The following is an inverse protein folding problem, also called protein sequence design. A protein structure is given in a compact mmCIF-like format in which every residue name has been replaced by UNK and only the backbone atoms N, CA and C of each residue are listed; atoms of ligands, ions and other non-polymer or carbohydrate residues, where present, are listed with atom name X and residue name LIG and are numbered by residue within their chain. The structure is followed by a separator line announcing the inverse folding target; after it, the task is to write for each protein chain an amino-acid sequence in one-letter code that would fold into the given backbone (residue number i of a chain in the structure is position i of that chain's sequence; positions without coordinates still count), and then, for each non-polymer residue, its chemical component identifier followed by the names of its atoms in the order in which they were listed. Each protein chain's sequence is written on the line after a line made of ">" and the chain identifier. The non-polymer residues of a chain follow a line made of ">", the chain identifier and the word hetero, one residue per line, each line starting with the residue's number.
data_IF_412783069320
#
_entry.id   IF_412783069320
#
_cell.length_a   1.000
_cell.length_b   1.000
_cell.length_c   1.000
_cell.angle_alpha   90.00
_cell.angle_beta   90.00
_cell.angle_gamma   90.00
#
_symmetry.space_group_name_H-M   'P 1'
#
loop_
_entity.id
_entity.type
_entity.pdbx_description
1 polymer ?
#
# COMPACT_ATOMS: atom_id res chain seq x y z
N UNK A 1 13.02 5.76 -24.21
CA UNK A 1 12.10 4.87 -22.85
C UNK A 1 13.09 4.48 -21.94
N UNK A 2 12.67 4.60 -20.64
CA UNK A 2 13.42 3.93 -19.57
C UNK A 2 13.36 2.22 -19.54
N UNK A 3 14.52 1.30 -19.75
CA UNK A 3 14.47 0.46 -19.67
C UNK A 3 14.44 -0.06 -18.23
N UNK A 4 13.61 -0.84 -17.42
CA UNK A 4 14.03 -1.73 -16.15
C UNK A 4 15.04 -2.81 -16.44
N UNK A 5 15.98 -2.29 -15.78
CA UNK A 5 16.79 -3.70 -15.48
C UNK A 5 16.80 -4.79 -14.48
N UNK A 6 17.52 -5.72 -14.15
CA UNK A 6 17.49 -6.60 -13.11
C UNK A 6 17.26 -5.92 -11.73
N UNK A 7 18.25 -4.76 -11.32
CA UNK A 7 18.62 -4.21 -10.65
C UNK A 7 17.33 -3.25 -9.90
N UNK A 8 16.80 -2.87 -10.99
CA UNK A 8 15.29 -2.03 -10.96
C UNK A 8 13.95 -3.00 -10.38
N UNK A 9 14.08 -4.21 -11.26
CA UNK A 9 13.34 -4.97 -11.09
C UNK A 9 13.66 -5.41 -9.21
N UNK A 10 14.54 -6.13 -9.26
CA UNK A 10 14.92 -6.42 -7.75
C UNK A 10 14.49 -5.48 -6.41
N UNK A 11 14.64 -4.35 -6.67
CA UNK A 11 14.26 -3.22 -6.08
C UNK A 11 12.57 -3.32 -6.43
N UNK A 12 12.19 -3.27 -6.92
CA UNK A 12 10.62 -3.37 -6.75
C UNK A 12 10.09 -4.65 -6.03
N UNK A 13 10.51 -5.47 -6.18
CA UNK A 13 10.16 -7.09 -5.74
C UNK A 13 10.40 -6.64 -4.10
N UNK A 14 11.55 -6.39 -3.65
CA UNK A 14 11.58 -6.13 -2.05
C UNK A 14 10.59 -5.18 -1.40
N UNK A 15 10.47 -3.98 -2.13
CA UNK A 15 9.57 -2.86 -1.77
C UNK A 15 7.95 -4.27 -1.46
N UNK A 16 7.70 -4.56 -2.52
CA UNK A 16 6.26 -5.39 -2.31
C UNK A 16 6.71 -6.48 -1.64
N UNK A 17 7.44 -6.91 -0.92
CA UNK A 17 7.76 -7.74 0.20
C UNK A 17 7.43 -7.11 1.63
N UNK A 18 8.38 -6.08 1.16
CA UNK A 18 8.10 -5.35 2.62
C UNK A 18 6.63 -4.64 2.78
N UNK A 19 6.02 -4.19 1.77
CA UNK A 19 4.71 -3.61 2.00
C UNK A 19 3.84 -4.20 2.29
N UNK A 20 3.89 -5.65 1.73
CA UNK A 20 2.98 -6.97 1.78
C UNK A 20 3.16 -7.17 3.62
N UNK A 21 4.26 -7.53 3.86
CA UNK A 21 4.45 -8.11 5.42
C UNK A 21 3.78 -6.67 6.78
N UNK A 22 3.84 -5.45 6.34
CA UNK A 22 3.29 -4.60 6.90
C UNK A 22 1.61 -4.35 6.70
N UNK A 23 1.30 -5.14 5.71
CA UNK A 23 -0.01 -5.32 5.41
C UNK A 23 -0.26 -6.49 5.93
N UNK A 24 -0.26 -7.66 6.51
CA UNK A 24 -0.32 -8.77 6.72
C UNK A 24 -0.21 -8.65 8.41
N UNK A 25 0.71 -7.66 8.88
CA UNK A 25 0.78 -7.38 10.49
C UNK A 25 -0.59 -6.47 10.73
N UNK A 26 -0.59 -5.28 9.66
CA UNK A 26 -1.97 -4.59 9.84
C UNK A 26 -3.54 -5.58 9.59
N UNK A 27 -3.40 -6.44 9.31
CA UNK A 27 -5.10 -7.54 9.38
C UNK A 27 -4.90 -7.96 10.42
N UNK A 28 -3.38 -8.74 10.68
CA UNK A 28 -3.74 -9.61 11.83
C UNK A 28 -3.48 -8.29 13.39
N UNK A 29 -3.54 -7.11 13.40
CA UNK A 29 -3.66 -6.26 14.03
C UNK A 29 -2.92 -6.02 14.97
N UNK A 30 -1.58 -6.59 14.53
CA UNK A 30 -0.21 -6.36 15.41
C UNK A 30 0.56 -5.27 14.93
N UNK A 31 -0.31 -4.11 13.55
CA UNK A 31 0.14 -2.91 13.24
C UNK A 31 -0.68 -1.94 13.50
N UNK A 32 -0.63 -0.73 14.23
CA UNK A 32 -2.65 0.27 14.60
C UNK A 32 -2.31 0.44 13.24
N UNK A 33 -3.92 1.37 13.44
CA UNK A 33 -4.48 2.04 12.25
C UNK A 33 -3.09 3.30 11.88
N UNK A 34 -2.82 3.97 12.48
CA UNK A 34 -2.29 5.19 12.91
C UNK A 34 -0.40 4.92 12.47
N UNK A 35 -0.01 3.98 13.10
CA UNK A 35 1.04 3.55 12.11
C UNK A 35 1.41 3.06 10.94
N UNK A 36 0.10 2.49 10.57
CA UNK A 36 0.08 1.81 8.88
C UNK A 36 -0.63 3.06 7.56
N UNK A 37 -1.11 3.80 8.86
CA UNK A 37 -1.30 5.15 7.59
C UNK A 37 -0.39 5.79 6.75
N UNK A 38 1.02 6.44 7.53
CA UNK A 38 2.00 6.51 6.45
C UNK A 38 2.60 5.58 5.57
N UNK A 39 2.54 4.08 6.09
CA UNK A 39 3.31 3.46 5.14
C UNK A 39 2.36 3.17 3.87
N UNK A 40 0.93 3.29 4.21
CA UNK A 40 0.08 2.86 3.12
C UNK A 40 -0.32 3.91 2.09
N UNK A 41 -0.17 5.52 2.65
CA UNK A 41 -0.16 6.38 1.82
C UNK A 41 1.23 6.38 0.83
N UNK A 42 2.10 6.11 1.16
CA UNK A 42 3.43 6.20 0.93
C UNK A 42 3.89 4.94 -0.58
N UNK A 43 2.86 4.02 -0.28
CA UNK A 43 2.91 2.93 -1.30
C UNK A 43 1.62 3.25 -2.38
N UNK A 44 1.19 4.25 -1.95
CA UNK A 44 -0.32 5.03 -2.79
C UNK A 44 -1.48 3.74 -2.67
N UNK A 45 -1.69 3.25 -1.48
CA UNK A 45 -2.64 2.74 -1.28
C UNK A 45 -3.66 3.77 0.02
N UNK A 46 -4.67 4.07 -1.10
CA UNK A 46 -5.73 5.10 -0.28
C UNK A 46 -6.98 4.22 0.00
N UNK A 47 -7.34 4.78 1.20
CA UNK A 47 -9.10 3.79 1.68
C UNK A 47 -9.93 5.01 2.06
N UNK A 48 -11.00 5.02 1.18
CA UNK A 48 -12.03 5.85 1.07
C UNK A 48 -13.04 5.76 2.80
N UNK A 49 -12.59 6.66 3.65
CA UNK A 49 -13.48 5.99 5.15
C UNK A 49 -14.89 6.60 5.18
N UNK A 50 -15.46 7.94 4.14
CA UNK A 50 -16.75 8.02 4.37
C UNK A 50 -17.41 7.75 2.91
N UNK A 51 -17.75 6.88 2.24
CA UNK A 51 -18.04 6.64 1.05
C UNK A 51 -19.41 6.70 0.38
N UNK A 52 -20.36 7.31 1.12
CA UNK A 52 -21.66 7.35 0.47
C UNK A 52 -21.44 8.32 -1.02
N UNK A 53 -22.00 7.38 -1.74
CA UNK A 53 -22.36 7.90 -3.07
C UNK A 53 -23.71 8.07 -3.65
N UNK A 54 -24.06 9.54 -4.00
CA UNK A 54 -25.24 9.48 -4.41
C UNK A 54 -25.25 9.43 -5.98
N UNK A 55 -26.51 9.14 -6.17
CA UNK A 55 -26.98 8.63 -7.72
C UNK A 55 -27.75 9.59 -8.11
N UNK A 56 -27.81 10.30 -9.41
CA UNK A 56 -28.55 10.97 -9.99
C UNK A 56 -28.82 10.06 -11.53
N UNK A 57 -30.39 10.27 -11.44
CA UNK A 57 -31.11 9.85 -12.43
C UNK A 57 -31.63 11.01 -13.55
#
# INVERSE_FOLDING_TARGET
>A
MYRYDSYDQTLVDERVAQFRDQMDRYLAGKLGEEEFRPVRLQNGLYIQRHAPMLRIA
#
